data_IF_851618227016
#
_entry.id   IF_851618227016
#
_cell.length_a   1.000
_cell.length_b   1.000
_cell.length_c   1.000
_cell.angle_alpha   90.00
_cell.angle_beta   90.00
_cell.angle_gamma   90.00
#
_symmetry.space_group_name_H-M   'P 1'
#
loop_
_entity.id
_entity.type
_entity.pdbx_description
1 polymer ?
#
# COMPACT_ATOMS: atom_id res chain seq x y z
N UNK A 1 -6.75 14.19 12.25
CA UNK A 1 -6.02 15.33 12.95
C UNK A 1 -4.94 15.90 12.64
N UNK A 2 -4.79 16.93 12.71
CA UNK A 2 -3.38 17.82 12.26
C UNK A 2 -2.12 17.22 13.05
N UNK A 3 -2.33 16.56 14.01
CA UNK A 3 -1.51 15.40 15.01
C UNK A 3 -0.87 14.73 14.41
N UNK A 4 -1.70 14.03 13.67
CA UNK A 4 -0.96 12.87 12.58
C UNK A 4 -0.60 13.25 11.49
N UNK A 5 -1.18 14.20 10.95
CA UNK A 5 -0.26 15.02 9.42
C UNK A 5 0.92 15.62 9.80
N UNK A 6 1.06 16.37 10.95
CA UNK A 6 2.72 16.53 11.38
C UNK A 6 3.63 15.71 11.88
N UNK A 7 3.55 14.20 11.53
CA UNK A 7 4.43 13.11 11.76
C UNK A 7 4.85 12.30 10.32
N UNK A 8 4.47 13.13 9.12
CA UNK A 8 4.29 12.50 7.63
C UNK A 8 5.61 13.64 7.77
N UNK A 9 6.52 13.13 6.65
CA UNK A 9 7.59 13.88 6.63
C UNK A 9 6.92 14.77 5.25
N UNK A 10 7.65 15.94 5.57
CA UNK A 10 7.06 17.63 4.38
C UNK A 10 8.61 17.37 3.33
N UNK A 11 7.72 17.22 2.00
CA UNK A 11 8.94 17.44 0.74
C UNK A 11 9.59 15.86 0.81
N UNK A 12 9.38 14.76 0.70
CA UNK A 12 9.37 13.78 0.23
C UNK A 12 8.57 12.86 -0.12
N UNK A 13 8.99 12.23 -0.73
CA UNK A 13 7.75 10.51 -1.76
C UNK A 13 7.63 10.33 -1.20
N UNK A 14 6.90 9.57 -0.30
CA UNK A 14 5.97 8.72 0.89
C UNK A 14 5.29 7.46 0.51
N UNK A 15 5.96 6.30 0.69
CA UNK A 15 5.50 5.14 0.72
C UNK A 15 4.73 4.81 1.71
N UNK A 16 3.15 4.37 1.59
CA UNK A 16 2.48 4.60 2.98
C UNK A 16 1.79 2.93 2.67
N UNK A 17 1.88 2.29 4.19
CA UNK A 17 1.05 1.08 4.42
C UNK A 17 0.18 2.12 5.57
N UNK A 18 -1.70 1.15 5.62
CA UNK A 18 -2.03 1.16 6.65
C UNK A 18 -2.50 -0.03 6.86
N UNK A 19 -2.77 -0.50 8.39
CA UNK A 19 -3.55 -1.69 8.67
C UNK A 19 -2.14 -2.12 9.62
N UNK A 20 -3.02 -3.86 9.90
CA UNK A 20 -2.51 -4.85 10.81
C UNK A 20 -1.03 -4.88 11.04
N UNK A 21 0.26 -4.86 11.41
CA UNK A 21 1.24 -5.46 11.59
C UNK A 21 1.43 -6.23 11.78
N UNK A 22 1.73 -7.24 10.80
CA UNK A 22 1.76 -9.05 11.42
C UNK A 22 2.27 -9.87 10.49
N UNK A 23 2.87 -10.92 10.60
CA UNK A 23 3.29 -12.15 9.15
C UNK A 23 2.57 -11.97 8.33
N UNK A 24 1.35 -12.41 8.01
CA UNK A 24 0.59 -12.16 6.60
C UNK A 24 1.19 -11.32 5.87
N UNK A 25 0.86 -10.18 6.48
CA UNK A 25 1.37 -8.58 5.92
C UNK A 25 2.90 -8.32 5.52
N UNK A 26 3.99 -9.05 5.53
CA UNK A 26 5.36 -9.14 5.18
C UNK A 26 5.70 -7.59 5.32
N UNK A 27 5.81 -6.97 6.60
CA UNK A 27 6.11 -5.79 6.43
C UNK A 27 7.86 -5.49 6.55
N UNK A 28 8.28 -6.65 7.13
CA UNK A 28 9.45 -7.05 6.68
C UNK A 28 10.57 -6.56 5.58
N UNK A 29 9.57 -6.79 4.83
CA UNK A 29 9.75 -6.92 3.28
C UNK A 29 10.52 -5.11 3.18
N UNK A 30 9.16 -4.62 3.14
CA UNK A 30 9.20 -2.82 3.29
C UNK A 30 10.30 -2.45 4.19
N UNK A 31 10.59 -2.95 5.05
CA UNK A 31 11.69 -2.25 5.67
C UNK A 31 13.32 -3.17 5.00
N UNK A 32 13.33 -3.46 4.43
CA UNK A 32 14.31 -4.22 3.72
C UNK A 32 14.44 -3.68 2.44
N UNK A 33 13.27 -3.06 1.91
CA UNK A 33 13.19 -1.91 0.74
C UNK A 33 13.87 -0.82 1.16
N UNK A 34 13.41 -0.57 2.96
CA UNK A 34 13.79 1.16 3.29
C UNK A 34 15.41 1.09 3.52
N UNK A 35 15.76 0.10 3.74
CA UNK A 35 17.37 -0.41 4.25
C UNK A 35 17.78 0.11 3.05
N UNK A 36 17.75 -0.76 1.53
CA UNK A 36 18.30 -0.33 0.44
C UNK A 36 18.15 1.20 0.09
N UNK A 37 17.08 2.06 -0.02
CA UNK A 37 16.58 3.08 -0.12
C UNK A 37 17.60 4.17 0.87
N UNK A 38 17.91 3.86 1.84
CA UNK A 38 18.08 4.57 2.97
C UNK A 38 19.28 6.04 2.86
N UNK A 39 20.22 6.24 1.69
CA UNK A 39 20.82 7.12 1.32
C UNK A 39 19.86 8.12 0.11
N UNK A 40 18.83 7.38 -0.37
CA UNK A 40 17.80 7.99 -0.71
C UNK A 40 16.79 9.45 0.15
N UNK A 41 17.65 10.41 0.62
CA UNK A 41 16.81 11.01 1.15
C UNK A 41 16.00 11.74 0.31
N UNK A 42 15.20 11.43 -0.44
CA UNK A 42 14.03 11.98 -0.81
C UNK A 42 12.29 11.05 -0.67
N UNK A 43 12.94 9.82 -0.41
CA UNK A 43 11.89 8.95 -0.42
C UNK A 43 11.76 8.30 1.62
N UNK A 44 10.45 8.48 1.83
CA UNK A 44 10.16 7.74 3.20
C UNK A 44 9.55 6.75 3.49
N UNK A 45 9.31 6.27 4.40
CA UNK A 45 7.93 4.91 4.25
C UNK A 45 7.03 5.05 5.86
N UNK A 46 5.89 5.14 5.77
CA UNK A 46 5.01 5.23 7.01
C UNK A 46 4.14 4.77 7.26
N UNK A 47 4.46 4.05 8.46
CA UNK A 47 3.51 2.81 8.64
C UNK A 47 2.98 2.91 9.45
N UNK A 48 1.40 2.88 9.49
CA UNK A 48 0.48 2.83 10.35
C UNK A 48 -0.18 1.59 10.78
N UNK A 49 -0.15 1.45 12.20
CA UNK A 49 -1.07 0.48 12.48
C UNK A 49 -0.44 0.05 14.31
N UNK A 50 -1.08 -1.54 14.33
CA UNK A 50 -0.66 -2.11 15.67
C UNK A 50 -0.97 -3.48 14.73
N UNK A 51 0.15 -4.06 15.59
CA UNK A 51 0.29 -5.68 15.53
C UNK A 51 1.46 -6.13 16.01
N UNK A 52 1.54 -7.41 16.59
CA UNK A 52 2.80 -8.19 16.78
C UNK A 52 4.26 -7.95 16.56
N UNK A 53 4.10 -7.97 15.42
CA UNK A 53 5.61 -7.75 14.96
C UNK A 53 5.94 -6.34 14.97
N UNK A 54 5.19 -5.36 15.30
CA UNK A 54 6.07 -3.41 15.68
C UNK A 54 6.81 -3.62 15.90
N UNK A 55 6.92 -4.12 17.08
CA UNK A 55 7.80 -3.93 17.84
C UNK A 55 9.09 -4.48 17.25
N UNK A 56 9.56 -5.88 16.32
CA UNK A 56 10.47 -6.05 16.29
C UNK A 56 10.74 -5.94 14.81
N UNK A 57 10.18 -4.84 14.22
CA UNK A 57 10.35 -3.97 13.06
C UNK A 57 11.56 -2.68 13.40
N UNK A 58 10.40 -2.05 15.09
CA UNK A 58 10.97 -0.94 15.04
C UNK A 58 12.14 -0.94 15.34
N UNK A 59 13.01 -2.53 16.33
CA UNK A 59 13.84 -2.60 16.52
C UNK A 59 15.05 -3.00 15.21
N UNK A 60 14.34 -3.40 14.05
CA UNK A 60 15.30 -3.61 12.83
C UNK A 60 15.94 -2.18 12.32
N UNK A 61 14.59 -1.41 12.50
CA UNK A 61 14.66 0.15 12.18
C UNK A 61 15.72 0.79 12.90
N UNK A 62 16.13 0.99 14.70
CA UNK A 62 16.93 1.09 14.94
C UNK A 62 18.13 0.49 15.02
N UNK A 63 18.28 -0.76 14.72
CA UNK A 63 19.73 -1.37 14.18
C UNK A 63 20.20 -1.01 13.25
N UNK A 64 19.17 -0.44 11.87
CA UNK A 64 20.08 -0.38 10.99
C UNK A 64 20.09 1.74 10.33
N UNK A 65 19.63 2.03 11.75
CA UNK A 65 19.99 3.71 11.86
C UNK A 65 18.90 4.37 10.85
N UNK A 66 18.03 3.63 10.44
CA UNK A 66 16.97 4.24 9.31
C UNK A 66 16.41 5.64 9.73
N UNK A 67 16.60 6.69 9.37
CA UNK A 67 15.84 8.05 9.35
C UNK A 67 14.78 8.26 8.44
N UNK A 68 14.87 7.06 7.22
CA UNK A 68 13.42 7.07 6.38
C UNK A 68 11.95 6.47 6.91
N UNK A 69 12.28 5.54 7.87
CA UNK A 69 10.87 4.93 8.72
C UNK A 69 10.03 5.60 9.63
N UNK A 70 8.84 5.59 9.47
CA UNK A 70 8.17 6.37 10.57
C UNK A 70 6.97 5.69 10.73
N UNK A 71 6.77 4.50 11.90
CA UNK A 71 6.00 4.10 12.30
C UNK A 71 4.84 5.28 13.05
N UNK A 72 3.46 5.23 12.90
CA UNK A 72 2.33 5.54 13.74
C UNK A 72 1.31 4.66 14.14
N UNK A 73 0.60 5.13 15.36
CA UNK A 73 -0.13 4.38 15.76
C UNK A 73 -1.47 3.72 15.07
N UNK A 74 -2.11 3.09 15.50
CA UNK A 74 -3.42 2.78 15.09
C UNK A 74 -4.45 3.64 15.08
N UNK A 75 -4.87 4.49 13.78
CA UNK A 75 -5.78 5.64 13.48
C UNK A 75 -7.61 4.91 13.56
N UNK A 76 -9.10 5.84 14.03
CA UNK A 76 -9.85 5.48 13.89
C UNK A 76 -10.12 5.14 12.15
N UNK A 77 -10.77 4.61 12.17
CA UNK A 77 -11.43 4.17 10.50
C UNK A 77 -12.22 4.85 9.85
N UNK A 78 -12.41 6.28 10.45
CA UNK A 78 -12.94 7.31 9.42
C UNK A 78 -11.90 8.13 9.14
N UNK A 79 -10.34 7.97 9.75
CA UNK A 79 -9.16 8.61 9.66
C UNK A 79 -8.38 8.28 7.91
N UNK A 80 -8.64 6.80 8.00
CA UNK A 80 -7.97 6.09 6.94
C UNK A 80 -8.06 6.91 5.73
N UNK A 81 -8.96 7.09 5.54
CA UNK A 81 -9.18 7.98 3.96
C UNK A 81 -8.14 9.48 3.64
N UNK A 82 -8.27 9.73 5.10
CA UNK A 82 -7.69 10.94 5.06
C UNK A 82 -5.75 10.60 5.28
N UNK A 83 -5.56 9.91 6.17
CA UNK A 83 -4.10 8.90 6.03
C UNK A 83 -3.27 9.02 4.62
N UNK A 84 -4.26 7.64 3.93
CA UNK A 84 -4.21 7.13 2.56
C UNK A 84 -3.77 8.18 1.27
N UNK A 85 -4.95 9.38 1.59
CA UNK A 85 -4.60 10.35 0.82
C UNK A 85 -3.27 11.47 0.91
N UNK A 86 -2.54 10.83 1.68
CA UNK A 86 -1.42 11.85 2.42
C UNK A 86 -0.50 10.93 1.96
N UNK A 87 -0.40 10.29 1.65
CA UNK A 87 0.47 9.23 0.76
C UNK A 87 0.65 9.91 -0.50
N UNK A 88 1.96 9.51 -1.03
CA UNK A 88 2.29 9.64 -3.04
C UNK A 88 1.52 7.68 -3.67
N UNK A 89 2.35 6.90 -2.71
CA UNK A 89 1.88 5.55 -2.89
C UNK A 89 1.51 5.00 -1.88
N UNK A 90 0.32 4.26 -1.94
CA UNK A 90 -0.32 3.53 -0.93
C UNK A 90 0.56 1.86 -1.39
N UNK A 91 1.33 0.94 -0.31
CA UNK A 91 1.68 0.16 -0.48
C UNK A 91 1.13 -1.04 0.31
N UNK A 92 0.75 -1.80 -0.51
CA UNK A 92 0.55 -3.29 -0.26
C UNK A 92 1.32 -4.61 -0.90
N UNK A 93 1.65 -5.42 0.46
CA UNK A 93 2.36 -6.47 0.66
C UNK A 93 2.52 -7.19 1.10
N UNK A 94 2.94 -8.43 1.00
CA UNK A 94 2.23 -10.15 1.50
C UNK A 94 2.96 -10.88 1.42
N UNK A 95 2.92 -11.93 2.26
CA UNK A 95 3.67 -13.27 2.20
C UNK A 95 3.52 -13.87 1.06
N UNK A 96 4.42 -14.54 0.57
CA UNK A 96 3.83 -15.60 -0.39
C UNK A 96 2.93 -16.98 0.18
N UNK A 97 2.66 -17.17 -0.83
CA UNK A 97 1.43 -18.32 -0.16
C UNK A 97 0.45 -19.12 -1.24
N UNK A 98 1.10 -20.60 -1.34
CA UNK A 98 0.33 -20.96 -2.56
C UNK A 98 -0.75 -21.10 -2.57
N UNK A 99 -1.88 -20.61 -1.95
CA UNK A 99 -3.29 -20.51 -1.97
C UNK A 99 -3.85 -19.21 -3.07
N UNK A 100 -3.26 -18.06 -2.63
CA UNK A 100 -3.36 -17.17 -3.62
C UNK A 100 -3.37 -17.63 -5.01
N UNK A 101 -2.63 -18.46 -5.51
CA UNK A 101 -3.09 -18.87 -6.97
C UNK A 101 -4.64 -19.00 -6.97
N UNK A 102 -5.00 -19.14 -6.22
CA UNK A 102 -6.74 -19.34 -6.45
C UNK A 102 -7.85 -18.15 -6.02
N UNK A 103 -6.90 -17.05 -5.95
CA UNK A 103 -7.41 -15.65 -5.73
C UNK A 103 -7.55 -15.34 -4.32
N UNK A 104 -7.43 -14.45 -4.28
CA UNK A 104 -6.95 -13.43 -2.57
C UNK A 104 -7.90 -12.02 -3.14
N UNK A 105 -8.91 -11.81 -2.69
CA UNK A 105 -8.93 -10.23 -1.97
C UNK A 105 -8.26 -9.75 -0.52
N UNK A 106 -7.83 -8.76 -0.79
CA UNK A 106 -7.29 -7.95 0.50
C UNK A 106 -8.01 -6.74 1.11
N UNK A 107 -9.16 -6.41 1.51
CA UNK A 107 -9.97 -5.57 1.69
C UNK A 107 -9.48 -3.94 2.14
N UNK A 108 -8.08 -3.97 2.09
CA UNK A 108 -7.45 -2.64 2.57
C UNK A 108 -7.19 -2.28 0.93
N UNK A 109 -7.29 -3.06 0.02
CA UNK A 109 -6.62 -2.58 -1.34
C UNK A 109 -8.10 -1.75 -1.73
N UNK A 110 -9.10 -1.93 -1.63
CA UNK A 110 -10.49 -1.21 -2.12
C UNK A 110 -10.44 0.03 -1.43
N UNK A 111 -9.45 0.52 -0.20
CA UNK A 111 -9.89 1.33 0.98
C UNK A 111 -8.82 2.51 -0.24
N UNK A 112 -7.20 1.57 -0.48
CA UNK A 112 -6.47 2.32 -1.49
C UNK A 112 -6.71 2.63 -2.41
N UNK A 113 -7.53 2.04 -3.25
CA UNK A 113 -7.95 2.46 -4.64
C UNK A 113 -9.00 3.92 -4.55
N UNK A 114 -9.61 3.68 -3.19
CA UNK A 114 -10.83 4.57 -3.38
C UNK A 114 -10.23 6.25 -2.33
N UNK A 115 -8.99 5.96 -2.59
CA UNK A 115 -7.81 7.13 -2.07
C UNK A 115 -7.84 7.94 -2.85
N UNK A 116 -7.27 7.69 -4.50
CA UNK A 116 -7.17 8.27 -5.73
C UNK A 116 -5.65 8.47 -5.54
N UNK A 117 -4.89 7.73 -4.85
CA UNK A 117 -3.51 7.41 -5.04
C UNK A 117 -2.84 5.98 -6.17
N UNK A 118 -1.65 6.10 -6.56
CA UNK A 118 -0.96 4.81 -6.95
C UNK A 118 -1.19 3.80 -6.10
N UNK A 119 -0.83 2.53 -6.37
CA UNK A 119 -0.93 1.48 -5.55
C UNK A 119 0.23 0.50 -6.09
N UNK A 120 1.39 0.25 -5.41
CA UNK A 120 2.32 -0.56 -5.19
C UNK A 120 1.73 -2.13 -4.49
N UNK A 121 1.91 -2.99 -5.57
CA UNK A 121 0.92 -3.82 -4.58
C UNK A 121 1.94 -5.23 -5.24
N UNK A 122 2.72 -6.16 -3.86
CA UNK A 122 3.60 -6.86 -3.98
C UNK A 122 2.81 -8.16 -3.21
N UNK A 123 1.85 -9.21 -4.08
CA UNK A 123 1.18 -9.96 -3.58
C UNK A 123 0.62 -11.00 -4.71
N UNK A 124 1.52 -12.47 -4.58
CA UNK A 124 0.94 -13.27 -5.76
C UNK A 124 -0.73 -13.69 -5.84
N UNK A 125 -1.06 -12.91 -6.63
CA UNK A 125 -2.52 -13.32 -6.27
C UNK A 125 -3.27 -13.89 -7.48
N UNK A 126 -2.34 -15.02 -8.54
CA UNK A 126 -2.57 -15.68 -9.60
C UNK A 126 -3.04 -15.33 -10.49
N UNK A 127 -4.10 -15.26 -10.96
CA UNK A 127 -4.90 -14.36 -12.29
C UNK A 127 -5.71 -13.01 -11.74
N UNK A 128 -5.56 -13.01 -10.72
CA UNK A 128 -6.51 -11.28 -9.80
C UNK A 128 -5.42 -10.64 -10.17
N UNK A 129 -5.04 -9.68 -11.42
CA UNK A 129 -4.12 -8.22 -11.66
C UNK A 129 -4.74 -6.82 -11.12
N UNK A 130 -4.99 -6.76 -9.88
CA UNK A 130 -6.55 -5.72 -9.94
C UNK A 130 -5.74 -4.04 -10.22
N UNK A 131 -4.33 -4.39 -9.85
CA UNK A 131 -3.62 -3.14 -10.10
C UNK A 131 -2.47 -2.79 -11.72
N UNK A 132 -2.41 -3.76 -12.24
CA UNK A 132 -2.14 -4.18 -13.33
C UNK A 132 -3.41 -3.85 -14.38
N UNK A 133 -4.49 -4.56 -13.98
CA UNK A 133 -5.68 -4.74 -14.75
C UNK A 133 -6.45 -3.03 -15.09
N UNK A 134 -6.52 -2.20 -13.82
CA UNK A 134 -6.80 -0.86 -13.09
C UNK A 134 -5.79 0.11 -14.20
N UNK A 135 -4.86 -0.05 -14.54
CA UNK A 135 -3.67 0.36 -14.50
C UNK A 135 -3.46 1.68 -13.62
N UNK A 136 -3.19 1.31 -12.07
CA UNK A 136 -3.37 2.05 -11.26
C UNK A 136 -2.09 1.98 -10.19
N UNK A 137 -1.26 1.52 -10.94
CA UNK A 137 0.09 1.51 -10.26
C UNK A 137 1.28 0.01 -10.54
N UNK A 138 1.68 -0.68 -9.77
CA UNK A 138 2.60 -1.41 -10.55
C UNK A 138 2.27 -2.63 -9.50
N UNK A 139 1.91 -3.52 -10.09
CA UNK A 139 1.96 -5.06 -9.28
C UNK A 139 3.61 -6.13 -9.53
N UNK A 140 4.41 -6.09 -8.35
CA UNK A 140 5.75 -7.17 -8.34
C UNK A 140 5.69 -7.97 -7.62
N UNK A 141 5.97 -9.12 -7.56
CA UNK A 141 6.09 -10.98 -6.81
C UNK A 141 6.54 -10.38 -5.14
N UNK A 142 5.57 -11.27 -4.47
CA UNK A 142 5.88 -11.36 -3.50
C UNK A 142 7.08 -11.34 -2.71
N UNK A 143 8.17 -10.78 -1.63
CA UNK A 143 8.94 -11.13 -1.31
C UNK A 143 10.47 -11.02 -1.86
N UNK A 144 9.71 -10.23 -3.17
CA UNK A 144 11.16 -10.21 -4.08
C UNK A 144 11.39 -8.28 -3.78
N UNK A 145 13.09 -7.87 -3.29
CA UNK A 145 12.84 -7.08 -2.51
C UNK A 145 13.47 -5.65 -3.36
N UNK A 146 14.08 -6.51 -4.52
CA UNK A 146 14.65 -6.07 -5.47
C UNK A 146 13.61 -5.19 -6.48
N UNK A 147 12.68 -6.29 -6.94
CA UNK A 147 11.56 -5.26 -8.02
C UNK A 147 10.58 -4.61 -6.86
N UNK A 148 10.68 -4.68 -5.72
CA UNK A 148 9.77 -4.09 -4.98
C UNK A 148 10.61 -2.33 -5.22
N UNK A 149 12.01 -2.63 -4.69
CA UNK A 149 12.49 -1.14 -4.86
C UNK A 149 12.81 -0.55 -5.85
N UNK A 150 12.71 -1.22 -7.15
CA UNK A 150 12.75 -1.20 -8.78
C UNK A 150 11.65 -0.46 -8.76
N UNK A 151 10.56 -0.96 -8.34
CA UNK A 151 8.92 -0.06 -8.84
C UNK A 151 8.98 0.87 -7.79
N UNK A 152 9.37 1.10 -6.71
CA UNK A 152 9.84 2.52 -5.67
C UNK A 152 10.36 3.36 -6.47
N UNK A 153 11.36 3.42 -7.18
CA UNK A 153 12.03 4.11 -7.61
C UNK A 153 11.83 4.66 -8.82
N UNK A 154 10.66 3.44 -9.42
CA UNK A 154 10.02 3.90 -11.03
C UNK A 154 8.98 5.11 -10.76
N UNK A 155 8.22 4.53 -9.45
CA UNK A 155 6.70 5.72 -9.29
C UNK A 155 7.55 6.69 -8.78
N UNK A 156 8.85 7.03 -7.75
CA UNK A 156 9.07 8.48 -7.83
C UNK A 156 10.26 9.30 -8.86
N UNK A 157 10.18 8.60 -10.30
CA UNK A 157 10.24 9.06 -10.85
C UNK A 157 9.05 9.87 -12.13
N UNK A 158 8.21 8.98 -11.42
CA UNK A 158 7.25 9.56 -12.68
C UNK A 158 6.47 10.91 -12.49
N UNK A 159 5.85 11.53 -13.31
CA UNK A 159 5.37 13.13 -13.32
C UNK A 159 4.33 12.89 -12.52
N UNK A 160 3.77 14.20 -11.76
CA UNK A 160 2.60 14.23 -10.96
C UNK A 160 1.48 14.29 -11.97
N UNK A 161 1.60 14.14 -13.51
CA UNK A 161 0.44 13.85 -14.34
C UNK A 161 0.09 12.33 -14.02
N UNK A 162 1.69 11.92 -14.21
CA UNK A 162 1.27 10.43 -14.51
C UNK A 162 0.76 9.74 -12.88
N UNK A 163 0.70 10.08 -11.82
CA UNK A 163 0.40 9.62 -10.49
C UNK A 163 -0.56 10.05 -10.54
N UNK A 164 -1.30 11.07 -10.91
CA UNK A 164 -2.84 12.02 -11.00
C UNK A 164 -3.23 10.29 -11.50
N UNK A 165 -2.96 10.30 -13.06
CA UNK A 165 -3.64 9.57 -13.73
C UNK A 165 -4.34 8.11 -12.80
N UNK A 166 -3.07 7.58 -12.33
CA UNK A 166 -3.28 5.94 -11.68
C UNK A 166 -4.01 6.28 -10.75
N UNK A 167 -3.77 7.24 -9.73
CA UNK A 167 -5.06 7.32 -9.01
C UNK A 167 -6.48 7.46 -9.47
N UNK A 168 -7.01 8.67 -10.44
CA UNK A 168 -7.84 8.27 -10.82
C UNK A 168 -8.02 7.08 -11.41
N UNK A 169 -7.32 6.36 -12.16
CA UNK A 169 -7.59 5.05 -12.59
C UNK A 169 -8.17 3.92 -11.51
N UNK A 170 -7.41 3.96 -10.30
CA UNK A 170 -7.79 3.29 -8.89
C UNK A 170 -8.88 3.37 -8.37
N UNK A 171 -9.48 4.71 -8.66
CA UNK A 171 -10.71 5.54 -8.02
C UNK A 171 -11.79 4.78 -8.99
N UNK A 172 -12.11 4.95 -10.25
CA UNK A 172 -12.89 4.49 -10.97
C UNK A 172 -12.96 3.01 -11.09
N UNK A 173 -11.88 2.70 -11.16
CA UNK A 173 -12.22 0.60 -10.76
C UNK A 173 -12.67 -0.08 -9.96
N UNK A 174 -12.55 0.89 -8.62
CA UNK A 174 -13.09 0.57 -7.35
C UNK A 174 -14.91 1.03 -7.45
N UNK A 175 -14.94 2.01 -7.98
CA UNK A 175 -16.30 2.40 -8.43
C UNK A 175 -17.57 1.77 -8.71
N UNK A 176 -16.59 0.96 -10.56
CA UNK A 176 -17.35 0.57 -11.11
C UNK A 176 -17.27 -0.72 -10.89
N UNK A 177 -16.30 -1.59 -10.00
CA UNK A 177 -16.75 -3.26 -10.04
C UNK A 177 -16.86 -3.20 -8.32
N UNK A 178 -16.77 -2.78 -7.25
CA UNK A 178 -17.12 -2.92 -5.85
C UNK A 178 -17.86 -2.05 -5.16
N UNK A 179 -18.43 -1.33 -5.81
CA UNK A 179 -19.94 -0.38 -5.31
C UNK A 179 -20.76 -1.63 -4.67
N UNK A 180 -21.22 -1.26 -3.18
CA UNK A 180 -22.10 -2.28 -2.39
C UNK A 180 -23.08 -2.04 -3.11
N UNK A 181 -24.36 -1.21 -3.63
CA UNK A 181 -25.09 -1.00 -4.45
C UNK A 181 -25.23 -1.82 -5.32
N UNK A 182 -23.89 -1.86 -6.40
CA UNK A 182 -24.33 -2.71 -7.43
C UNK A 182 -24.13 -3.97 -7.11
N UNK A 183 -23.09 -4.17 -6.60
CA UNK A 183 -23.23 -5.62 -6.28
C UNK A 183 -24.33 -6.30 -5.38
N UNK A 184 -25.05 -5.25 -4.57
CA UNK A 184 -26.10 -6.02 -3.81
C UNK A 184 -27.18 -6.09 -5.03
N UNK A 185 -27.12 -5.39 -6.04
CA UNK A 185 -28.48 -5.83 -7.42
C UNK A 185 -27.66 -7.19 -7.85
N UNK A 186 -26.42 -6.97 -8.03
CA UNK A 186 -25.94 -8.20 -9.01
C UNK A 186 -26.29 -9.90 -8.20
N UNK A 187 -25.96 -9.16 -7.31
CA UNK A 187 -26.83 -10.73 -5.90
C UNK A 187 -27.63 -11.16 -6.18
N UNK A 188 -28.53 -10.12 -5.94
CA UNK A 188 -29.90 -10.58 -5.75
C UNK A 188 -30.41 -11.02 -7.47
N UNK A 189 -30.02 -10.90 -8.14
CA UNK A 189 -30.13 -11.26 -9.54
C UNK A 189 -30.15 -12.59 -10.12
N UNK A 190 -28.67 -13.26 -8.95
CA UNK A 190 -28.10 -14.51 -9.04
C UNK A 190 -28.64 -15.40 -7.92
N UNK A 191 -29.42 -14.84 -7.15
CA UNK A 191 -30.47 -15.65 -5.60
C UNK A 191 -31.63 -15.94 -6.02
N UNK A 192 -32.17 -15.30 -7.34
CA UNK A 192 -33.88 -15.55 -7.40
C UNK A 192 -33.86 -16.26 -8.82
#
# INVERSE_FOLDING_TARGET
>A
SERIKNQIPKNKFIIGYTGTIGVANALDILIEAAILLKDNLNISFVIVGKGKDKASLIQKVQQHDLQNVIFIDSIPKRQIQTMLKSFDVNCLVGKKNNLHKYGISYNKLFDYFFSKKPVLYSIDSGKYTPVLASKSGIEVESENIENLVNAILKLHKLSEEEILTMGENARNFVLSNHDYEKLADEFSHVVI
#
